data_IF_146000960341
#
_entry.id   IF_146000960341
#
_cell.length_a   1.000
_cell.length_b   1.000
_cell.length_c   1.000
_cell.angle_alpha   90.00
_cell.angle_beta   90.00
_cell.angle_gamma   90.00
#
_symmetry.space_group_name_H-M   'P 1'
#
loop_
_entity.id
_entity.type
_entity.pdbx_description
1 polymer ?
#
# COMPACT_ATOMS: atom_id res chain seq x y z
N UNK A 1 -0.89 14.76 17.23
CA UNK A 1 -1.77 14.60 15.62
C UNK A 1 -2.73 13.44 15.89
N UNK A 2 -4.18 13.55 15.53
CA UNK A 2 -5.16 12.84 15.34
C UNK A 2 -4.51 11.92 14.82
N UNK A 3 -4.05 10.69 14.43
CA UNK A 3 -4.08 9.39 13.38
C UNK A 3 -4.44 8.53 13.57
N UNK A 4 -4.91 7.58 12.50
CA UNK A 4 -5.29 6.56 12.51
C UNK A 4 -4.93 4.95 12.19
N UNK A 5 -4.54 4.23 12.59
CA UNK A 5 -3.50 3.21 12.65
C UNK A 5 -4.62 1.58 11.80
N UNK A 6 -3.55 1.48 10.85
CA UNK A 6 -4.08 0.03 10.55
C UNK A 6 -3.05 -0.93 10.70
N UNK A 7 -3.04 -2.27 10.48
CA UNK A 7 -1.92 -2.88 10.06
C UNK A 7 -2.05 -3.80 8.96
N UNK A 8 -1.62 -4.52 8.27
CA UNK A 8 -1.52 -5.06 6.38
C UNK A 8 -2.14 -7.03 7.51
N UNK A 9 -3.57 -7.28 6.49
CA UNK A 9 -3.60 -8.21 6.82
C UNK A 9 -2.58 -9.69 6.61
N UNK A 10 -2.00 -9.40 5.76
CA UNK A 10 -0.96 -10.05 5.11
C UNK A 10 0.56 -10.21 5.76
N UNK A 11 0.43 -9.89 6.79
CA UNK A 11 1.57 -9.29 7.99
C UNK A 11 1.88 -10.86 8.77
N UNK A 12 0.68 -11.30 8.69
CA UNK A 12 0.87 -12.42 9.35
C UNK A 12 0.40 -13.76 8.44
N UNK A 13 0.65 -13.90 7.44
CA UNK A 13 0.43 -15.01 6.52
C UNK A 13 0.51 -16.59 6.52
N UNK A 14 1.23 -16.89 7.73
CA UNK A 14 1.15 -18.27 8.43
C UNK A 14 0.01 -18.18 9.60
N UNK A 15 -1.09 -17.39 9.99
CA UNK A 15 -2.22 -17.27 10.10
C UNK A 15 -3.27 -17.99 9.12
N UNK A 16 -4.48 -18.27 9.52
CA UNK A 16 -5.28 -18.39 8.88
C UNK A 16 -6.34 -16.78 9.04
N UNK A 17 -6.76 -16.57 7.89
CA UNK A 17 -7.26 -14.72 7.80
C UNK A 17 -8.04 -14.12 9.03
N UNK A 18 -8.95 -15.20 9.52
CA UNK A 18 -9.68 -14.87 10.71
C UNK A 18 -8.74 -14.84 11.82
N UNK A 19 -7.75 -15.44 11.81
CA UNK A 19 -6.83 -15.49 13.24
C UNK A 19 -5.83 -14.12 13.35
N UNK A 20 -5.37 -14.03 11.44
CA UNK A 20 -5.06 -12.80 11.55
C UNK A 20 -5.30 -11.53 11.75
N UNK A 21 -6.84 -11.73 11.14
CA UNK A 21 -7.80 -10.60 11.95
C UNK A 21 -7.70 -9.92 13.03
N UNK A 22 -8.05 -11.73 14.34
CA UNK A 22 -7.78 -11.42 15.83
C UNK A 22 -6.68 -11.30 16.10
N UNK A 23 -5.53 -10.99 15.61
CA UNK A 23 -4.42 -10.81 16.35
C UNK A 23 -4.11 -9.36 15.95
N UNK A 24 -5.01 -9.12 14.54
CA UNK A 24 -4.70 -7.09 14.63
C UNK A 24 -5.49 -6.45 15.51
N UNK A 25 -6.71 -6.93 15.30
CA UNK A 25 -8.00 -6.65 17.20
C UNK A 25 -7.05 -6.30 18.24
N UNK A 26 -6.38 -7.76 18.20
CA UNK A 26 -5.93 -7.50 19.71
C UNK A 26 -4.61 -6.76 20.08
N UNK A 27 -3.95 -6.65 18.97
CA UNK A 27 -2.97 -6.02 19.16
C UNK A 27 -3.60 -3.94 19.01
N UNK A 28 -4.56 -3.92 19.19
CA UNK A 28 -4.95 -2.45 19.42
C UNK A 28 -5.60 -1.87 18.15
N UNK A 29 -5.21 -2.40 17.06
CA UNK A 29 -5.62 -1.50 15.86
C UNK A 29 -6.82 -1.57 15.63
N UNK A 30 -7.57 -0.61 14.88
CA UNK A 30 -8.64 -0.38 14.63
C UNK A 30 -8.75 -0.33 13.17
N UNK A 31 -8.26 -0.44 11.99
CA UNK A 31 -8.08 -0.57 10.83
C UNK A 31 -7.21 -1.69 10.31
N UNK A 32 -7.31 -2.36 9.64
CA UNK A 32 -6.68 -3.18 8.25
C UNK A 32 -6.58 -2.48 6.75
N UNK A 33 -5.11 -2.66 6.38
CA UNK A 33 -5.45 -2.70 5.21
C UNK A 33 -5.13 -4.36 4.82
N UNK A 34 -5.97 -4.16 3.87
CA UNK A 34 -6.49 -5.65 3.05
C UNK A 34 -5.35 -5.71 1.59
N UNK A 35 -5.00 -6.70 1.48
CA UNK A 35 -4.03 -7.25 0.33
C UNK A 35 -5.05 -8.57 -0.29
N UNK A 36 -5.11 -7.67 -1.43
CA UNK A 36 -5.61 -8.39 -2.44
C UNK A 36 -4.45 -8.63 -3.55
N UNK A 37 -3.42 -9.94 -2.68
CA UNK A 37 -2.52 -10.12 -3.98
C UNK A 37 -2.37 -11.88 -4.50
N UNK A 38 -2.80 -12.33 -5.70
CA UNK A 38 -3.07 -13.16 -5.87
C UNK A 38 -1.86 -14.34 -5.75
N UNK A 39 -1.98 -15.51 -4.86
CA UNK A 39 -1.18 -16.20 -4.52
C UNK A 39 0.13 -16.04 -3.55
N UNK A 40 -0.51 -14.59 -2.90
CA UNK A 40 0.52 -13.89 -1.52
C UNK A 40 0.02 -13.40 -0.29
N UNK A 41 -1.14 -13.12 -0.39
CA UNK A 41 -2.20 -12.84 0.56
C UNK A 41 -3.10 -13.71 1.37
N UNK A 42 -4.12 -13.59 2.06
CA UNK A 42 -5.24 -14.44 2.12
C UNK A 42 -6.23 -14.55 1.36
N UNK A 43 -6.20 -12.84 0.78
CA UNK A 43 -7.32 -12.46 -0.01
C UNK A 43 -6.94 -12.74 -1.50
N UNK A 44 -7.03 -13.91 -2.07
CA UNK A 44 -6.94 -13.86 -3.82
C UNK A 44 -7.77 -13.08 -4.54
N UNK A 45 -7.48 -11.96 -5.42
CA UNK A 45 -8.22 -11.48 -6.64
C UNK A 45 -9.16 -12.42 -7.24
N UNK A 46 -8.23 -13.45 -7.89
CA UNK A 46 -8.95 -14.36 -8.34
C UNK A 46 -9.77 -15.52 -7.73
N UNK A 47 -9.87 -15.21 -6.57
CA UNK A 47 -11.28 -15.94 -5.61
C UNK A 47 -12.14 -15.23 -5.75
N UNK A 48 -12.00 -13.90 -4.63
CA UNK A 48 -12.80 -12.94 -4.19
C UNK A 48 -13.63 -12.12 -5.26
N UNK A 49 -12.80 -12.48 -6.43
CA UNK A 49 -13.74 -11.50 -7.92
C UNK A 49 -14.72 -12.27 -8.56
N UNK A 50 -14.50 -13.90 -8.33
CA UNK A 50 -16.32 -14.55 -8.53
C UNK A 50 -16.94 -14.20 -8.39
N UNK A 51 -17.53 -13.69 -7.10
CA UNK A 51 -18.40 -12.99 -6.54
C UNK A 51 -18.14 -11.38 -5.50
N UNK A 52 -17.66 -10.86 -6.15
CA UNK A 52 -16.94 -9.37 -5.55
C UNK A 52 -18.01 -8.83 -4.58
N UNK A 53 -19.32 -9.03 -4.27
CA UNK A 53 -20.33 -8.40 -3.84
C UNK A 53 -20.70 -9.06 -2.42
N UNK A 54 -20.72 -10.92 -2.64
CA UNK A 54 -20.71 -11.57 -1.06
C UNK A 54 -19.48 -11.81 -0.53
N UNK A 55 -18.15 -11.66 -1.19
CA UNK A 55 -16.84 -12.02 -0.91
C UNK A 55 -16.44 -10.42 0.13
N UNK A 56 -16.74 -9.32 -0.25
CA UNK A 56 -16.93 -8.03 0.39
C UNK A 56 -17.51 -8.19 1.58
N UNK A 57 -19.02 -8.61 1.51
CA UNK A 57 -20.03 -8.60 2.68
C UNK A 57 -19.46 -9.53 3.56
N UNK A 58 -18.54 -10.85 3.34
CA UNK A 58 -18.21 -12.01 3.84
C UNK A 58 -17.08 -11.03 4.85
N UNK A 59 -16.13 -10.16 4.38
CA UNK A 59 -14.85 -9.88 4.81
C UNK A 59 -15.80 -8.79 5.66
N UNK A 60 -16.50 -7.81 5.50
CA UNK A 60 -17.30 -6.59 6.11
C UNK A 60 -17.48 -7.18 7.36
N UNK A 61 -18.33 -8.24 7.28
CA UNK A 61 -18.80 -9.33 8.73
C UNK A 61 -17.82 -9.27 9.78
N UNK A 62 -16.80 -10.14 8.99
CA UNK A 62 -15.38 -10.68 9.70
C UNK A 62 -14.72 -9.24 10.69
N UNK A 63 -14.80 -8.22 9.84
CA UNK A 63 -14.17 -6.86 10.37
C UNK A 63 -14.93 -6.13 11.22
N UNK A 64 -16.26 -6.55 11.22
CA UNK A 64 -17.53 -5.91 12.21
C UNK A 64 -17.49 -6.52 13.52
N UNK A 65 -17.25 -7.77 13.87
CA UNK A 65 -17.22 -8.49 14.60
C UNK A 65 -16.41 -8.18 15.69
N UNK A 66 -15.38 -8.15 14.92
CA UNK A 66 -13.86 -7.34 15.35
C UNK A 66 -13.67 -6.41 15.78
N UNK A 67 -14.37 -5.03 15.73
CA UNK A 67 -14.94 -3.61 15.91
C UNK A 67 -12.99 -3.03 15.02
N UNK A 68 -13.28 -3.74 13.80
CA UNK A 68 -12.00 -3.62 12.82
C UNK A 68 -12.91 -2.60 11.66
N UNK A 69 -12.13 -1.61 10.45
CA UNK A 69 -12.72 -1.67 9.32
C UNK A 69 -11.43 -1.91 8.57
N UNK A 70 -11.71 -1.70 7.17
CA UNK A 70 -11.01 -1.59 5.99
C UNK A 70 -10.29 0.03 5.83
N UNK A 71 -9.03 0.21 6.30
CA UNK A 71 -8.29 1.19 6.02
C UNK A 71 -7.94 1.64 4.14
N UNK A 72 -7.29 0.51 3.71
CA UNK A 72 -7.17 0.45 2.49
C UNK A 72 -6.81 -1.02 1.79
N UNK A 73 -7.28 -1.19 0.44
CA UNK A 73 -7.10 -2.01 -0.04
C UNK A 73 -6.52 -2.14 -1.44
N UNK A 74 -5.03 -3.02 -0.72
CA UNK A 74 -4.30 -3.20 -1.75
C UNK A 74 -4.10 -4.25 -3.11
N UNK A 75 -4.39 -3.76 -4.40
CA UNK A 75 -4.66 -5.01 -5.55
C UNK A 75 -3.01 -5.13 -6.01
N UNK A 76 -2.64 -6.20 -5.92
CA UNK A 76 -1.67 -6.97 -6.93
C UNK A 76 -2.07 -8.38 -7.52
N UNK A 77 -2.16 -7.99 -8.84
CA UNK A 77 -2.63 -9.11 -9.82
C UNK A 77 -2.11 -10.45 -9.53
N UNK A 78 -0.69 -10.61 -9.40
CA UNK A 78 0.25 -11.91 -9.52
C UNK A 78 1.63 -11.26 -8.88
N UNK A 79 2.07 -12.70 -7.95
CA UNK A 79 3.21 -12.82 -7.33
C UNK A 79 4.17 -11.61 -8.50
N UNK A 80 4.46 -12.31 -9.68
CA UNK A 80 5.60 -11.40 -10.49
C UNK A 80 4.37 -10.54 -11.07
N UNK A 81 4.29 -8.88 -10.53
CA UNK A 81 3.66 -8.19 -11.25
C UNK A 81 3.69 -7.72 -12.66
N UNK A 82 4.96 -7.80 -13.31
CA UNK A 82 4.99 -6.98 -14.58
C UNK A 82 4.41 -7.93 -15.88
N UNK A 83 3.43 -9.22 -15.25
CA UNK A 83 2.69 -9.80 -16.36
C UNK A 83 1.10 -8.88 -16.60
N UNK A 84 0.84 -8.23 -15.57
CA UNK A 84 -0.52 -7.70 -15.59
C UNK A 84 0.43 -5.86 -15.12
N UNK A 85 0.93 -5.49 -14.77
CA UNK A 85 1.73 -4.20 -14.51
C UNK A 85 0.27 -3.31 -15.31
N UNK A 86 -0.06 -2.07 -14.72
CA UNK A 86 -0.48 -1.58 -15.45
C UNK A 86 -0.68 -0.85 -16.60
N UNK A 87 0.84 -0.54 -17.27
CA UNK A 87 1.14 -0.30 -18.34
C UNK A 87 1.81 -1.23 -19.02
N UNK A 88 1.34 -2.20 -19.20
CA UNK A 88 1.70 -3.72 -20.05
C UNK A 88 1.57 -2.98 -21.27
N UNK A 89 2.76 -3.60 -22.31
CA UNK A 89 2.28 -2.79 -23.84
C UNK A 89 1.61 -3.49 -24.34
N UNK A 90 0.76 -4.64 -24.05
CA UNK A 90 0.05 -6.19 -24.53
C UNK A 90 -1.64 -5.12 -23.75
N UNK A 91 -2.59 -4.19 -25.31
CA UNK A 91 -3.63 -3.74 -24.92
C UNK A 91 -4.96 -5.23 -23.98
N UNK A 92 -4.67 -6.21 -24.62
CA UNK A 92 -5.58 -7.05 -23.93
C UNK A 92 -4.93 -7.84 -22.22
N UNK A 93 -3.77 -7.39 -22.01
CA UNK A 93 -3.42 -7.38 -20.42
C UNK A 93 -3.70 -6.33 -19.82
N UNK A 94 -3.87 -4.95 -20.45
CA UNK A 94 -4.13 -4.08 -19.63
C UNK A 94 -5.57 -3.81 -19.45
N UNK A 95 -6.23 -4.20 -20.29
CA UNK A 95 -8.52 -4.87 -20.41
C UNK A 95 -8.58 -5.81 -18.72
N UNK A 96 -7.45 -6.85 -18.59
CA UNK A 96 -7.60 -7.42 -17.67
C UNK A 96 -7.22 -6.52 -16.54
N UNK A 97 -6.47 -5.88 -16.27
CA UNK A 97 -5.78 -5.20 -15.51
C UNK A 97 -6.87 -4.33 -14.52
N UNK A 98 -7.23 -3.26 -15.96
CA UNK A 98 -8.49 -2.63 -15.72
C UNK A 98 -10.04 -3.17 -15.27
N UNK A 99 -10.01 -4.61 -16.23
CA UNK A 99 -11.67 -5.06 -15.01
C UNK A 99 -10.98 -5.34 -13.62
N UNK A 100 -9.75 -6.12 -13.14
CA UNK A 100 -10.01 -6.04 -12.09
C UNK A 100 -9.75 -5.01 -11.16
N UNK A 101 -8.95 -3.96 -11.64
CA UNK A 101 -9.14 -2.62 -11.10
C UNK A 101 -10.65 -2.07 -10.71
N UNK A 102 -11.41 -2.44 -11.45
CA UNK A 102 -12.45 -1.82 -11.49
C UNK A 102 -13.27 -2.57 -10.59
N UNK A 103 -13.73 -4.26 -10.55
CA UNK A 103 -13.63 -4.95 -9.58
C UNK A 103 -13.07 -4.70 -8.18
N UNK A 104 -12.26 -4.33 -8.44
CA UNK A 104 -11.33 -3.95 -6.66
C UNK A 104 -11.83 -2.75 -6.18
N UNK A 105 -12.71 -1.87 -6.82
CA UNK A 105 -13.24 -0.57 -6.26
C UNK A 105 -14.56 -0.92 -6.06
N UNK A 106 -15.68 -2.14 -6.91
CA UNK A 106 -16.56 -2.65 -6.18
C UNK A 106 -16.37 -3.19 -4.91
N UNK A 107 -15.21 -3.52 -4.98
CA UNK A 107 -15.03 -4.54 -3.70
C UNK A 107 -14.53 -3.48 -2.25
N UNK A 108 -14.09 -2.60 -2.65
CA UNK A 108 -13.90 -1.25 -1.34
C UNK A 108 -14.77 -0.67 -1.22
N UNK A 109 -15.39 -0.35 -1.83
CA UNK A 109 -17.29 0.52 -1.89
C UNK A 109 -18.01 -1.00 -0.90
N UNK A 110 -18.28 -2.23 -1.46
CA UNK A 110 -19.01 -2.75 -0.60
C UNK A 110 -18.12 -3.44 0.98
N UNK A 111 -17.28 -3.58 1.00
CA UNK A 111 -16.21 -3.57 2.04
C UNK A 111 -16.60 -2.43 2.98
N UNK A 112 -16.77 -1.10 3.05
CA UNK A 112 -16.65 0.26 3.38
C UNK A 112 -15.65 0.96 3.79
N UNK A 113 -14.80 0.45 2.70
CA UNK A 113 -13.03 1.09 2.51
C UNK A 113 -13.31 2.01 1.58
N UNK A 114 -12.93 3.32 2.07
CA UNK A 114 -12.13 4.50 0.89
C UNK A 114 -10.90 4.98 0.56
N UNK A 115 -10.61 3.70 -0.23
CA UNK A 115 -8.85 4.12 0.00
C UNK A 115 -8.41 2.64 -1.08
N UNK A 116 -8.06 2.50 -2.39
CA UNK A 116 -7.35 1.59 -2.97
C UNK A 116 -5.81 2.02 -3.14
N UNK A 117 -5.37 0.83 -3.19
CA UNK A 117 -4.15 1.45 -3.80
C UNK A 117 -3.13 0.17 -4.88
N UNK A 118 -2.84 0.41 -5.72
CA UNK A 118 -1.83 -0.16 -6.77
C UNK A 118 -0.56 0.18 -6.78
N UNK A 119 0.57 -0.91 -7.43
CA UNK A 119 1.59 -0.29 -8.26
C UNK A 119 1.72 0.54 -9.56
N UNK A 120 2.42 1.32 -9.66
CA UNK A 120 2.48 2.43 -10.65
C UNK A 120 3.10 1.90 -12.27
N UNK A 121 3.09 0.59 -12.28
CA UNK A 121 3.34 -0.38 -13.81
C UNK A 121 5.42 -0.33 -13.22
N UNK A 122 5.68 -0.84 -14.59
CA UNK A 122 6.70 -1.29 -14.69
C UNK A 122 7.42 -0.75 -16.10
N UNK A 123 9.21 -0.36 -15.86
CA UNK A 123 9.82 -0.52 -17.63
C UNK A 123 9.99 -1.71 -18.10
N UNK A 124 9.24 -1.68 -19.58
CA UNK A 124 9.48 -2.36 -20.27
C UNK A 124 10.56 -2.32 -21.42
N UNK A 125 11.65 -2.72 -21.39
CA UNK A 125 12.98 -3.05 -22.00
C UNK A 125 12.84 -2.56 -23.34
N UNK A 126 11.80 -3.49 -24.13
CA UNK A 126 11.85 -3.60 -25.35
C UNK A 126 11.10 -2.27 -25.92
N UNK A 127 10.45 -1.07 -25.42
CA UNK A 127 9.91 0.20 -25.46
C UNK A 127 10.64 1.23 -25.05
N UNK A 128 11.12 1.13 -23.91
CA UNK A 128 12.12 2.11 -23.32
C UNK A 128 11.31 2.26 -22.03
N UNK A 129 12.18 3.47 -21.36
CA UNK A 129 11.14 4.12 -20.08
C UNK A 129 10.14 4.86 -20.66
N UNK A 130 10.68 5.70 -21.63
CA UNK A 130 9.96 7.21 -21.85
C UNK A 130 8.27 6.59 -22.04
N UNK A 131 8.24 5.56 -22.89
CA UNK A 131 7.12 4.79 -23.56
C UNK A 131 6.59 4.31 -22.33
N UNK A 132 6.86 3.46 -21.71
CA UNK A 132 6.35 2.66 -20.19
C UNK A 132 6.00 4.07 -19.39
N UNK A 133 7.18 5.36 -19.31
CA UNK A 133 6.08 6.16 -18.30
C UNK A 133 4.73 6.52 -19.04
N UNK A 134 4.88 6.92 -20.16
CA UNK A 134 3.72 7.58 -20.82
C UNK A 134 2.50 6.98 -20.77
N UNK A 135 2.59 5.67 -21.32
CA UNK A 135 1.59 4.40 -21.35
C UNK A 135 1.11 4.33 -19.21
N UNK A 136 2.26 4.07 -18.36
CA UNK A 136 1.95 4.37 -17.29
C UNK A 136 0.73 5.51 -16.60
N UNK A 137 1.02 7.05 -16.81
CA UNK A 137 0.66 7.97 -16.51
C UNK A 137 -0.58 8.27 -17.18
N UNK A 138 -1.37 7.72 -17.88
CA UNK A 138 -2.28 7.39 -19.19
C UNK A 138 -3.24 6.21 -18.23
N UNK A 139 -2.54 4.95 -17.87
CA UNK A 139 -3.33 4.04 -17.07
C UNK A 139 -3.75 4.74 -15.42
N UNK A 140 -3.20 5.50 -15.23
CA UNK A 140 -2.93 6.06 -13.68
C UNK A 140 -4.31 6.65 -13.73
N UNK A 141 -4.34 7.94 -14.81
CA UNK A 141 -4.91 9.12 -15.02
C UNK A 141 -6.60 8.26 -15.27
N UNK A 142 -7.13 7.50 -15.90
CA UNK A 142 -7.96 6.38 -15.93
C UNK A 142 -8.30 6.27 -14.64
N UNK A 143 -7.44 5.43 -13.75
CA UNK A 143 -7.83 5.26 -12.17
C UNK A 143 -7.94 5.58 -11.79
N UNK A 144 -7.59 7.05 -11.57
CA UNK A 144 -7.57 7.95 -10.86
C UNK A 144 -9.31 8.37 -10.63
N UNK A 145 -9.53 8.44 -12.12
CA UNK A 145 -10.94 9.06 -12.98
C UNK A 145 -12.23 8.07 -12.43
N UNK A 146 -12.01 6.82 -12.69
CA UNK A 146 -12.85 5.74 -12.31
C UNK A 146 -13.42 5.47 -10.48
N UNK A 147 -11.89 5.77 -9.70
CA UNK A 147 -11.92 6.04 -8.53
C UNK A 147 -12.59 7.07 -7.66
N UNK A 148 -12.59 8.15 -8.63
CA UNK A 148 -13.46 9.21 -8.18
C UNK A 148 -14.99 9.20 -8.61
N UNK A 149 -14.99 8.38 -9.68
CA UNK A 149 -16.75 8.28 -9.85
C UNK A 149 -17.54 7.28 -9.11
N UNK A 150 -16.42 6.16 -8.59
CA UNK A 150 -16.95 5.55 -7.58
C UNK A 150 -16.98 6.06 -6.13
N UNK A 151 -16.56 7.20 -6.30
CA UNK A 151 -16.15 8.68 -4.77
C UNK A 151 -15.41 7.24 -3.56
N UNK A 152 -13.85 7.22 -4.39
CA UNK A 152 -13.08 6.21 -3.59
C UNK A 152 -12.13 7.28 -4.02
N UNK A 153 -10.88 7.13 -3.12
CA UNK A 153 -9.58 7.63 -2.98
C UNK A 153 -8.86 6.49 -3.64
N UNK A 154 -7.80 6.98 -4.51
CA UNK A 154 -6.76 6.01 -5.29
C UNK A 154 -5.20 6.70 -5.07
N UNK A 155 -4.37 5.84 -4.26
CA UNK A 155 -3.06 6.05 -4.28
C UNK A 155 -2.48 4.92 -4.88
N UNK A 156 -1.47 5.50 -5.70
CA UNK A 156 -0.25 4.21 -5.68
C UNK A 156 1.26 4.55 -5.32
N UNK A 157 1.94 3.24 -4.86
CA UNK A 157 2.83 2.95 -4.00
C UNK A 157 3.96 2.97 -4.92
N UNK A 158 5.21 4.16 -5.19
CA UNK A 158 6.36 3.98 -5.52
C UNK A 158 7.23 2.85 -4.67
N UNK A 159 7.24 1.97 -5.57
CA UNK A 159 7.99 0.53 -4.97
C UNK A 159 9.10 -0.18 -5.41
N UNK A 160 9.59 -1.07 -5.21
CA UNK A 160 11.21 -1.61 -5.70
C UNK A 160 10.82 -2.15 -6.77
N UNK A 161 11.51 -2.21 -7.81
CA UNK A 161 10.98 -2.63 -9.46
C UNK A 161 10.22 -1.93 -10.21
N UNK A 162 9.44 -0.81 -9.94
CA UNK A 162 8.36 -0.05 -10.44
C UNK A 162 9.19 1.09 -10.92
N UNK A 163 8.09 1.34 -12.70
CA UNK A 163 8.59 2.65 -13.06
C UNK A 163 9.22 3.89 -12.02
N UNK A 164 8.87 4.49 -10.97
CA UNK A 164 9.37 5.31 -10.24
C UNK A 164 10.49 4.69 -9.05
N UNK A 165 11.12 5.13 -8.99
CA UNK A 165 12.05 4.37 -7.64
C UNK A 165 12.64 5.46 -7.07
N UNK A 166 12.38 6.88 -7.20
CA UNK A 166 13.43 7.88 -6.79
C UNK A 166 12.37 8.71 -6.56
N UNK A 167 12.41 9.71 -5.42
CA UNK A 167 11.54 10.75 -4.66
C UNK A 167 11.11 12.32 -5.80
N UNK A 168 12.08 12.05 -6.61
CA UNK A 168 11.99 13.03 -7.73
C UNK A 168 11.30 12.57 -8.77
N UNK A 169 11.50 11.38 -9.16
CA UNK A 169 10.50 10.31 -10.26
C UNK A 169 8.92 10.45 -9.80
N UNK A 170 8.75 10.31 -8.94
CA UNK A 170 7.53 9.79 -8.18
C UNK A 170 6.82 11.66 -7.79
N UNK A 171 7.30 12.69 -7.72
CA UNK A 171 7.08 13.79 -7.84
C UNK A 171 6.26 14.22 -9.13
N UNK A 172 7.45 13.56 -10.10
CA UNK A 172 7.07 14.27 -11.45
C UNK A 172 5.96 13.08 -12.05
N UNK A 173 5.96 11.85 -11.33
CA UNK A 173 4.50 10.93 -11.98
C UNK A 173 3.18 12.02 -11.39
N UNK A 174 3.46 11.96 -10.39
CA UNK A 174 1.96 13.20 -9.57
C UNK A 174 1.78 14.25 -9.96
N UNK A 175 2.93 15.16 -10.57
CA UNK A 175 2.56 16.03 -11.49
C UNK A 175 2.12 16.15 -12.71
N UNK A 176 2.35 14.96 -13.69
CA UNK A 176 1.73 14.24 -14.72
C UNK A 176 0.49 13.62 -14.73
N UNK A 177 -0.26 13.43 -13.42
CA UNK A 177 -1.27 12.73 -13.35
C UNK A 177 -2.11 13.49 -12.39
N UNK A 178 -2.68 14.41 -13.09
CA UNK A 178 -3.80 15.36 -12.19
C UNK A 178 -5.02 14.79 -11.79
N UNK A 179 -4.61 14.39 -10.22
CA UNK A 179 -5.39 14.16 -9.21
C UNK A 179 -5.00 12.58 -8.81
N UNK A 180 -3.88 11.80 -9.20
CA UNK A 180 -2.91 11.13 -8.67
C UNK A 180 -2.50 11.61 -6.88
N UNK A 181 -2.57 10.52 -6.22
CA UNK A 181 -2.16 10.55 -4.68
C UNK A 181 -1.16 9.17 -4.26
N UNK A 182 -0.47 9.15 -3.27
CA UNK A 182 0.56 8.35 -3.05
C UNK A 182 -0.13 7.61 -1.69
N UNK A 183 0.05 5.86 -2.29
CA UNK A 183 0.46 5.37 -0.83
C UNK A 183 2.13 5.31 -0.60
N UNK A 184 2.14 6.30 0.20
CA UNK A 184 3.64 6.58 0.50
C UNK A 184 4.57 5.54 1.63
N UNK A 185 5.16 4.82 1.21
CA UNK A 185 6.24 3.94 2.15
C UNK A 185 7.50 4.09 1.75
N UNK A 186 8.07 5.01 3.02
CA UNK A 186 9.58 4.97 2.95
C UNK A 186 10.71 4.46 2.65
N UNK A 187 10.55 2.88 2.96
CA UNK A 187 11.12 2.22 2.78
C UNK A 187 11.91 1.23 1.85
N UNK A 188 10.80 1.52 0.24
CA UNK A 188 11.62 1.54 -0.62
C UNK A 188 12.71 2.67 -1.07
N UNK A 189 12.83 3.74 -0.37
CA UNK A 189 13.95 4.64 -0.68
C UNK A 189 14.61 4.80 -0.29
N UNK A 190 14.19 4.19 1.29
CA UNK A 190 15.73 3.94 2.50
C UNK A 190 16.62 3.02 2.26
N UNK A 191 16.00 1.69 1.39
CA UNK A 191 16.46 1.08 0.89
C UNK A 191 17.48 1.29 -0.12
N UNK A 192 17.39 1.98 -0.85
CA UNK A 192 18.09 2.82 -1.92
C UNK A 192 19.18 3.48 -1.04
N UNK A 193 19.43 3.99 0.10
CA UNK A 193 19.96 4.61 0.68
C UNK A 193 19.78 6.30 0.60
N UNK A 194 18.32 6.90 0.18
CA UNK A 194 17.80 7.87 0.32
C UNK A 194 16.95 8.23 1.20
N UNK A 195 17.37 9.83 1.68
CA UNK A 195 17.38 10.23 3.20
C UNK A 195 15.91 10.54 3.26
N UNK A 196 15.45 10.46 4.55
CA UNK A 196 14.01 10.95 4.65
C UNK A 196 13.87 12.22 3.97
N UNK A 197 14.70 13.51 4.44
CA UNK A 197 14.46 14.81 3.55
C UNK A 197 14.23 14.97 2.46
N UNK A 198 15.01 14.08 1.85
CA UNK A 198 14.26 13.96 0.30
C UNK A 198 12.98 13.34 0.08
N UNK A 199 12.71 12.40 0.80
CA UNK A 199 11.37 12.03 0.96
C UNK A 199 10.16 12.67 1.15
N UNK A 200 10.21 13.74 2.02
CA UNK A 200 9.79 14.50 2.77
C UNK A 200 8.47 15.65 1.58
N UNK A 201 9.13 15.68 0.60
CA UNK A 201 8.58 16.69 -0.52
C UNK A 201 7.17 15.90 -0.74
N UNK A 202 7.27 14.58 -0.48
CA UNK A 202 6.11 13.74 -1.35
C UNK A 202 4.85 13.68 0.06
N UNK A 203 5.15 13.96 1.08
CA UNK A 203 4.11 13.74 2.41
C UNK A 203 2.72 14.57 1.73
N UNK A 204 2.55 15.52 1.06
CA UNK A 204 1.46 16.57 0.85
C UNK A 204 0.42 15.80 0.21
N UNK A 205 1.38 14.81 -0.89
CA UNK A 205 0.87 13.95 -2.04
C UNK A 205 -0.05 12.61 -1.25
N UNK A 206 0.82 12.77 -0.26
CA UNK A 206 -0.02 11.01 0.72
C UNK A 206 -1.55 11.05 0.66
N UNK A 207 -2.06 9.82 0.20
CA UNK A 207 -3.47 9.50 0.36
C UNK A 207 -3.48 8.36 1.80
N UNK A 208 -2.82 7.63 1.87
CA UNK A 208 -2.01 6.20 3.02
C UNK A 208 -0.86 6.83 3.05
N UNK A 209 -0.29 5.53 3.75
CA UNK A 209 0.87 5.58 4.21
C UNK A 209 1.36 4.45 4.53
N UNK A 210 1.81 3.53 4.55
CA UNK A 210 2.74 2.10 5.04
C UNK A 210 4.01 2.49 5.99
N UNK A 211 4.18 1.60 6.73
CA UNK A 211 5.15 2.17 8.09
C UNK A 211 5.46 0.51 8.13
N UNK A 212 7.27 0.50 8.05
CA UNK A 212 7.82 -0.63 8.48
C UNK A 212 9.49 0.23 8.90
N UNK A 213 10.12 -1.24 9.41
CA UNK A 213 11.43 -0.67 9.60
C UNK A 213 13.06 -1.23 8.45
N UNK A 214 13.62 0.00 8.18
CA UNK A 214 13.99 -0.36 6.79
C UNK A 214 15.49 0.35 7.31
N UNK A 215 16.71 -0.17 6.67
CA UNK A 215 17.40 0.67 6.23
C UNK A 215 18.33 0.21 4.85
N UNK A 216 19.55 0.94 4.26
CA UNK A 216 20.17 0.77 3.23
C UNK A 216 20.53 -0.30 3.36
N UNK A 217 19.97 -0.75 1.76
CA UNK A 217 20.34 -1.98 1.20
C UNK A 217 19.41 -3.14 1.85
N UNK A 218 18.42 -2.93 2.71
CA UNK A 218 17.12 -3.48 3.38
C UNK A 218 15.97 -2.67 3.39
N UNK A 219 14.93 -3.93 2.73
CA UNK A 219 13.80 -3.24 2.71
C UNK A 219 12.35 -2.84 3.69
N UNK A 220 13.13 -4.34 4.42
CA UNK A 220 12.35 -4.72 5.56
C UNK A 220 13.71 -4.80 6.35
N UNK A 221 13.85 -4.36 8.20
CA UNK A 221 14.48 -4.84 9.15
C UNK A 221 13.86 -4.43 10.48
N UNK A 222 15.01 -5.03 11.72
CA UNK A 222 14.23 -5.00 12.54
C UNK A 222 14.43 -3.47 13.17
N UNK A 223 13.61 -2.58 14.34
CA UNK A 223 13.66 -1.97 14.42
C UNK A 223 14.63 -0.96 14.93
N UNK A 224 15.51 -1.76 15.46
CA UNK A 224 16.75 -1.41 16.09
C UNK A 224 17.76 -1.31 14.95
N UNK A 225 17.68 -1.34 13.64
CA UNK A 225 18.40 -1.22 12.69
C UNK A 225 17.45 -0.55 11.57
N UNK A 226 16.16 -0.22 11.96
CA UNK A 226 15.94 1.00 11.12
C UNK A 226 16.79 2.24 11.21
N UNK A 227 16.47 2.97 9.86
CA UNK A 227 17.26 4.48 9.42
C UNK A 227 16.16 5.30 9.79
N UNK A 228 15.04 5.09 9.02
CA UNK A 228 13.86 5.99 8.89
C UNK A 228 13.47 6.91 10.22
N UNK A 229 13.49 8.01 10.67
CA UNK A 229 13.71 8.82 11.65
C UNK A 229 11.18 9.67 11.59
N UNK A 230 10.95 8.07 12.37
CA UNK A 230 9.15 8.03 12.53
C UNK A 230 8.98 9.36 12.79
N UNK A 231 9.65 9.80 14.23
CA UNK A 231 9.31 11.18 14.88
C UNK A 231 9.40 12.28 13.56
N UNK A 232 10.24 12.55 12.87
CA UNK A 232 10.26 13.14 11.90
C UNK A 232 9.40 13.33 10.82
N UNK A 233 8.80 12.30 10.31
CA UNK A 233 8.14 11.36 8.92
C UNK A 233 6.79 12.43 9.76
N UNK A 234 6.57 11.85 11.19
CA UNK A 234 5.10 12.15 11.63
C UNK A 234 4.76 13.35 11.78
N UNK A 235 5.82 14.58 11.94
CA UNK A 235 5.84 15.87 12.52
C UNK A 235 6.08 16.64 10.77
N UNK A 236 6.85 16.50 9.91
CA UNK A 236 5.74 16.30 8.15
C UNK A 236 4.10 15.70 8.11
N UNK A 237 4.34 15.05 8.46
CA UNK A 237 2.20 14.70 8.23
C UNK A 237 1.57 15.53 8.94
N UNK A 238 2.07 15.81 10.14
CA UNK A 238 1.22 16.55 10.84
C UNK A 238 0.88 18.20 10.20
N UNK A 239 2.24 18.58 10.12
CA UNK A 239 2.82 19.63 8.95
C UNK A 239 1.64 19.73 7.89
N UNK A 240 1.72 18.84 6.80
CA UNK A 240 0.95 18.52 6.01
C UNK A 240 -0.95 18.57 6.22
N UNK A 241 -1.09 18.15 7.08
CA UNK A 241 -2.70 17.88 8.19
C UNK A 241 -3.43 16.62 7.55
N UNK A 242 -2.04 16.01 7.63
CA UNK A 242 -2.96 14.25 7.29
C UNK A 242 -4.06 14.05 8.27
N UNK A 243 -4.52 12.97 8.22
CA UNK A 243 -5.54 12.46 8.82
C UNK A 243 -6.35 11.36 8.40
N UNK A 244 -5.83 10.83 7.93
CA UNK A 244 -6.05 9.35 7.27
C UNK A 244 -5.31 8.39 8.04
N UNK A 245 -5.28 7.01 7.48
CA UNK A 245 -4.95 6.02 8.17
C UNK A 245 -3.13 5.68 7.70
N UNK A 246 -2.52 5.40 9.05
CA UNK A 246 -1.46 4.46 8.78
C UNK A 246 -1.36 3.67 9.18
N UNK A 247 -1.04 2.62 7.59
CA UNK A 247 -0.63 1.30 7.99
C UNK A 247 0.75 0.89 8.40
N UNK A 248 0.99 0.35 9.48
CA UNK A 248 2.47 -0.95 9.71
C UNK A 248 2.07 -2.22 8.69
N UNK A 249 3.23 -2.15 8.12
CA UNK A 249 3.40 -3.03 7.20
C UNK A 249 4.77 -4.17 6.99
N UNK A 250 5.01 -5.00 8.27
CA UNK A 250 5.87 -5.52 8.08
C UNK A 250 5.05 -6.94 7.50
N UNK A 251 6.06 -7.57 6.32
CA UNK A 251 5.63 -8.97 5.91
C UNK A 251 6.49 -10.07 6.27
N UNK A 252 5.72 -11.20 5.63
CA UNK A 252 6.75 -12.27 6.30
C UNK A 252 6.55 -12.63 5.18
N UNK A 253 7.60 -12.71 4.15
CA UNK A 253 8.07 -13.60 2.68
C UNK A 253 9.51 -13.77 2.56
N UNK A 254 10.16 -14.37 1.31
CA UNK A 254 11.81 -14.48 1.59
C UNK A 254 11.68 -13.19 0.81
N UNK A 255 10.70 -12.67 -0.54
CA UNK A 255 11.60 -11.52 -1.36
C UNK A 255 12.48 -10.43 -0.74
N UNK A 256 12.92 -10.05 -0.76
CA UNK A 256 13.82 -8.65 -0.23
C UNK A 256 14.30 -9.03 1.30
N UNK A 257 14.24 -10.22 1.31
CA UNK A 257 14.28 -11.19 2.84
C UNK A 257 13.87 -10.82 3.66
N UNK A 258 12.14 -10.64 3.56
CA UNK A 258 11.04 -10.18 4.99
C UNK A 258 11.21 -11.13 5.79
N UNK A 259 11.39 -12.47 5.24
CA UNK A 259 10.80 -13.37 6.68
C UNK A 259 12.08 -13.35 7.49
N UNK A 260 12.79 -12.55 7.67
CA UNK A 260 14.33 -12.52 8.74
C UNK A 260 13.83 -11.45 10.05
N UNK A 261 12.69 -10.53 9.64
CA UNK A 261 12.18 -9.91 10.57
C UNK A 261 11.21 -10.93 11.29
N UNK A 262 11.05 -10.56 12.97
CA UNK A 262 9.94 -11.02 13.70
C UNK A 262 8.53 -9.95 13.61
N UNK A 263 8.02 -10.61 12.49
CA UNK A 263 6.31 -9.66 12.31
C UNK A 263 5.50 -9.25 13.46
N UNK A 264 5.39 -10.22 14.36
CA UNK A 264 5.03 -9.95 16.13
C UNK A 264 5.50 -8.86 16.41
N UNK A 265 6.63 -8.70 17.09
CA UNK A 265 7.19 -7.97 17.80
C UNK A 265 7.46 -6.70 17.58
N UNK A 266 8.19 -6.55 15.86
CA UNK A 266 8.26 -5.75 14.87
C UNK A 266 6.93 -4.57 14.98
N UNK A 267 5.80 -5.05 14.67
CA UNK A 267 4.68 -4.20 14.35
C UNK A 267 4.34 -4.04 16.11
N UNK A 268 4.24 -4.73 16.86
CA UNK A 268 4.46 -3.72 18.23
C UNK A 268 5.16 -2.77 18.45
N UNK A 269 6.55 -2.93 18.28
CA UNK A 269 7.09 -1.93 19.10
C UNK A 269 6.95 -0.79 17.85
N UNK A 270 6.63 -1.11 16.67
CA UNK A 270 6.88 -0.05 15.72
C UNK A 270 5.16 0.96 15.99
N UNK A 271 4.13 0.28 16.30
CA UNK A 271 2.89 0.76 16.42
C UNK A 271 3.12 1.49 17.92
N UNK A 272 3.74 1.02 18.97
CA UNK A 272 4.03 2.02 20.42
C UNK A 272 4.81 3.04 19.81
N UNK A 273 5.96 2.93 19.14
CA UNK A 273 6.62 4.09 18.92
C UNK A 273 5.15 5.44 17.62
N UNK A 274 4.80 5.32 16.91
CA UNK A 274 4.59 6.02 15.84
C UNK A 274 3.38 6.73 16.83
N UNK A 275 2.52 5.65 18.07
CA UNK A 275 1.16 6.34 18.77
C UNK A 275 1.94 7.37 19.98
N UNK A 276 2.98 7.01 20.37
CA UNK A 276 3.76 7.52 21.36
C UNK A 276 4.28 9.23 20.79
N UNK A 277 4.91 8.60 19.67
CA UNK A 277 5.40 10.07 18.77
C UNK A 277 3.63 11.17 18.21
N UNK A 278 2.86 10.33 17.86
CA UNK A 278 1.42 11.33 17.22
C UNK A 278 0.70 11.77 18.44
N UNK A 279 1.12 10.90 19.56
CA UNK A 279 0.59 11.55 20.93
C UNK A 279 0.97 12.93 21.36
N UNK A 280 2.47 13.37 21.41
CA UNK A 280 3.07 14.53 21.71
C UNK A 280 2.85 15.89 20.08
N UNK A 281 2.44 15.31 18.94
CA UNK A 281 2.25 16.39 18.39
C UNK A 281 0.88 16.52 17.66
#
# INVERSE_FOLDING_TARGET
>A
MKAKFACADFTFPLLSHPHALDLIANLGFTGVDIGLFDQRSHLWPSKEFKNVKASARKLKRALDDRGLVAADVFLQMMPDFTPYAINQPSAARRRKARDWFSRTLEYADAVGCEHVTTLPGVVFAEEGRDASLARAADELGWRVEESRAAGLIFGTEAHVGSIVTTPEETADLVRRVPGLTLTLDYTHFTRAGISDRSIEPLVPHASHFHMRGACRGRLQCNLKQNTIDYPRMLAAMAKAGYKRWIGVEYIWIDWEHCNESDTISETIQLRDLIRQTAAKL
#
